data_IF_967283268470
#
_entry.id   IF_967283268470
#
_cell.length_a   1.000
_cell.length_b   1.000
_cell.length_c   1.000
_cell.angle_alpha   90.00
_cell.angle_beta   90.00
_cell.angle_gamma   90.00
#
_symmetry.space_group_name_H-M   'P 1'
#
loop_
_entity.id
_entity.type
_entity.pdbx_description
1 polymer ?
#
# COMPACT_ATOMS: atom_id res chain seq x y z
N UNK A 1 -23.60 18.48 26.60
CA UNK A 1 -22.12 18.98 26.95
C UNK A 1 -21.80 18.26 26.44
N UNK A 2 -20.65 18.53 25.17
CA UNK A 2 -19.88 17.96 24.28
C UNK A 2 -18.81 17.51 25.54
N UNK A 3 -18.50 16.48 25.72
CA UNK A 3 -17.23 15.63 26.24
C UNK A 3 -16.26 16.04 25.45
N UNK A 4 -15.77 17.19 25.20
CA UNK A 4 -14.61 17.70 24.29
C UNK A 4 -13.37 16.60 24.74
N UNK A 5 -12.82 15.47 23.58
CA UNK A 5 -11.76 14.82 23.54
C UNK A 5 -10.64 15.08 23.21
N UNK A 6 -10.79 16.54 23.23
CA UNK A 6 -9.75 17.63 23.46
C UNK A 6 -8.92 17.94 24.72
N UNK A 7 -9.58 18.01 25.82
CA UNK A 7 -9.22 18.65 27.29
C UNK A 7 -8.44 17.91 27.76
N UNK A 8 -7.29 18.27 27.82
CA UNK A 8 -6.34 18.18 28.56
C UNK A 8 -5.56 17.12 29.35
N UNK A 9 -5.59 15.77 29.04
CA UNK A 9 -4.51 14.68 29.27
C UNK A 9 -3.38 15.17 27.89
N UNK A 10 -2.95 15.92 29.08
CA UNK A 10 -0.88 15.71 28.14
C UNK A 10 -0.49 14.56 28.85
N UNK A 11 -0.40 13.66 27.87
CA UNK A 11 0.75 12.53 28.61
C UNK A 11 1.98 12.87 29.45
N UNK A 12 1.51 12.72 30.50
CA UNK A 12 2.79 12.95 31.17
C UNK A 12 3.00 11.54 32.20
N UNK A 13 4.86 11.69 32.26
CA UNK A 13 5.38 9.88 32.57
C UNK A 13 4.95 9.70 33.95
N UNK A 14 4.27 10.31 34.55
CA UNK A 14 3.96 9.75 35.78
C UNK A 14 2.99 9.06 35.57
N UNK A 15 2.06 9.10 34.73
CA UNK A 15 0.74 8.35 34.16
C UNK A 15 1.08 7.34 32.83
N UNK A 16 2.14 7.44 32.31
CA UNK A 16 2.01 6.31 31.26
C UNK A 16 2.39 4.77 31.36
N UNK A 17 1.75 4.69 31.05
CA UNK A 17 1.51 2.85 31.67
C UNK A 17 1.37 2.01 29.64
N UNK A 18 2.58 1.63 29.90
CA UNK A 18 3.12 0.59 29.26
C UNK A 18 2.03 -0.17 28.56
N UNK A 19 1.66 -0.62 26.95
CA UNK A 19 0.73 -1.76 26.60
C UNK A 19 0.99 -1.99 25.22
N UNK A 20 0.48 -3.01 24.60
CA UNK A 20 0.78 -3.47 23.30
C UNK A 20 -0.69 -3.26 23.03
N UNK A 21 -1.39 -3.41 21.31
CA UNK A 21 -2.06 -3.36 20.71
C UNK A 21 -1.70 -4.53 19.60
N UNK A 22 -2.64 -5.50 19.39
CA UNK A 22 -2.14 -6.95 18.07
C UNK A 22 -3.10 -6.89 17.27
N UNK A 23 -3.35 -6.58 16.27
CA UNK A 23 -4.00 -6.12 15.21
C UNK A 23 -3.51 -7.67 14.05
N UNK A 24 -4.84 -8.21 13.76
CA UNK A 24 -5.09 -8.84 12.51
C UNK A 24 -6.07 -8.47 11.44
N UNK A 25 -5.79 -8.29 10.88
CA UNK A 25 -6.66 -7.74 9.39
C UNK A 25 -6.86 -8.66 8.30
N UNK A 26 -7.98 -9.31 8.46
CA UNK A 26 -8.20 -10.27 7.35
C UNK A 26 -9.27 -9.89 6.49
N UNK A 27 -8.89 -9.80 4.97
CA UNK A 27 -9.86 -9.57 4.07
C UNK A 27 -9.93 -10.28 3.06
N UNK A 28 -11.14 -10.85 2.48
CA UNK A 28 -11.49 -11.90 1.29
C UNK A 28 -12.02 -11.21 -0.25
N UNK A 29 -11.57 -11.60 -1.16
CA UNK A 29 -12.07 -11.09 -2.28
C UNK A 29 -11.71 -9.70 -2.07
N UNK A 30 -11.17 -8.94 -1.59
CA UNK A 30 -10.90 -7.44 -1.35
C UNK A 30 -10.18 -6.62 -2.70
N UNK A 31 -10.88 -5.03 -2.44
CA UNK A 31 -10.28 -4.18 -3.83
C UNK A 31 -9.86 -2.87 -2.85
N UNK A 32 -8.84 -2.79 -2.66
CA UNK A 32 -8.02 -1.66 -2.36
C UNK A 32 -7.76 -0.60 -3.24
N UNK A 33 -7.87 0.65 -3.21
CA UNK A 33 -7.60 1.98 -4.27
C UNK A 33 -7.09 2.81 -3.44
N UNK A 34 -5.82 3.30 -3.66
CA UNK A 34 -4.94 4.57 -2.45
C UNK A 34 -5.03 5.75 -3.93
N UNK A 35 -5.32 6.62 -3.45
CA UNK A 35 -5.02 7.89 -4.23
C UNK A 35 -4.32 8.73 -3.41
N UNK A 36 -3.58 9.59 -4.21
CA UNK A 36 -2.61 10.13 -4.19
C UNK A 36 -1.72 11.26 -5.29
N UNK A 37 -1.57 12.26 -4.46
CA UNK A 37 -0.83 13.22 -5.17
C UNK A 37 0.50 14.04 -4.92
N UNK A 38 1.33 14.56 -5.18
CA UNK A 38 2.52 15.50 -5.02
C UNK A 38 1.83 16.71 -3.66
N UNK A 39 0.61 16.78 -3.36
CA UNK A 39 0.41 17.76 -2.28
C UNK A 39 -0.18 17.15 -1.43
N UNK A 40 -0.51 15.79 -1.38
CA UNK A 40 -0.47 15.17 -0.03
C UNK A 40 -1.93 15.51 0.63
N UNK A 41 -2.78 15.75 -0.13
CA UNK A 41 -4.14 16.29 -0.27
C UNK A 41 -4.87 15.19 -1.03
N UNK A 42 -6.26 14.86 -1.40
CA UNK A 42 -7.13 14.13 -2.24
C UNK A 42 -7.60 15.46 -2.54
N UNK A 43 -7.58 15.51 -3.89
CA UNK A 43 -8.09 16.43 -4.69
C UNK A 43 -9.71 15.76 -5.27
N UNK A 44 -10.73 16.14 -4.72
CA UNK A 44 -12.24 16.05 -4.93
C UNK A 44 -13.09 16.82 -6.34
N UNK A 45 -12.52 17.90 -6.49
CA UNK A 45 -13.59 19.05 -6.48
C UNK A 45 -13.45 19.25 -8.75
N UNK A 46 -12.42 18.27 -8.93
CA UNK A 46 -12.00 18.48 -10.09
C UNK A 46 -12.86 17.73 -11.35
N UNK A 47 -12.86 17.97 -12.50
CA UNK A 47 -13.28 17.13 -13.64
C UNK A 47 -12.55 16.22 -14.12
N UNK A 48 -10.76 16.77 -13.79
CA UNK A 48 -9.83 16.14 -14.34
C UNK A 48 -9.17 15.54 -13.29
N UNK A 49 -8.79 14.18 -12.91
CA UNK A 49 -8.42 13.19 -12.13
C UNK A 49 -7.01 13.74 -11.72
N UNK A 50 -6.66 14.82 -10.74
CA UNK A 50 -5.44 14.74 -10.69
C UNK A 50 -4.88 13.68 -10.01
N UNK A 51 -5.25 13.10 -9.02
CA UNK A 51 -5.24 12.11 -8.14
C UNK A 51 -4.28 10.50 -9.25
N UNK A 52 -2.81 10.42 -8.55
CA UNK A 52 -2.35 8.77 -9.24
C UNK A 52 -3.44 7.96 -8.37
N UNK A 53 -3.73 6.74 -8.79
CA UNK A 53 -4.70 5.70 -7.89
C UNK A 53 -3.65 4.40 -8.17
N UNK A 54 -3.51 3.90 -7.40
CA UNK A 54 -2.78 2.70 -7.02
C UNK A 54 -4.13 1.40 -6.70
N UNK A 55 -4.72 0.52 -7.48
CA UNK A 55 -5.44 -0.31 -6.92
C UNK A 55 -5.01 -2.14 -6.69
N UNK A 56 -4.99 -2.57 -5.22
CA UNK A 56 -4.46 -3.85 -5.20
C UNK A 56 -6.55 -4.75 -5.23
N UNK A 57 -6.33 -5.96 -5.96
CA UNK A 57 -7.23 -6.78 -5.97
C UNK A 57 -6.65 -8.13 -5.78
N UNK A 58 -7.62 -8.99 -4.55
CA UNK A 58 -6.88 -10.66 -4.40
C UNK A 58 -7.69 -11.13 -3.90
N UNK A 59 -7.76 -12.06 -3.86
CA UNK A 59 -8.49 -13.33 -3.20
C UNK A 59 -8.17 -13.28 -1.27
N UNK A 60 -7.44 -12.85 -0.77
CA UNK A 60 -6.92 -13.35 0.42
C UNK A 60 -5.89 -12.01 0.74
N UNK A 61 -6.30 -11.52 2.12
CA UNK A 61 -5.27 -10.25 2.38
C UNK A 61 -5.29 -10.75 3.52
N UNK A 62 -4.08 -11.28 4.35
CA UNK A 62 -3.63 -11.33 5.83
C UNK A 62 -2.22 -10.54 6.20
N UNK A 63 -2.44 -9.17 7.11
CA UNK A 63 -1.59 -8.64 7.76
C UNK A 63 -1.91 -8.83 9.08
N UNK A 64 -0.78 -8.69 10.39
CA UNK A 64 -0.71 -8.82 11.27
C UNK A 64 0.43 -8.18 12.06
N UNK A 65 0.31 -7.55 12.90
CA UNK A 65 1.74 -6.79 13.84
C UNK A 65 1.28 -6.42 14.79
N UNK A 66 1.49 -5.76 15.96
CA UNK A 66 1.73 -5.21 17.18
C UNK A 66 2.35 -4.25 17.50
N UNK A 67 1.47 -2.65 17.90
CA UNK A 67 1.64 -2.26 18.18
C UNK A 67 2.58 -1.60 19.64
N UNK A 68 3.98 -1.60 19.52
CA UNK A 68 4.52 -1.69 20.96
C UNK A 68 4.34 -0.10 21.94
N UNK A 69 3.59 -0.15 22.83
CA UNK A 69 3.85 1.21 23.76
C UNK A 69 4.66 1.11 24.93
N UNK A 70 5.88 1.10 24.39
CA UNK A 70 6.75 0.67 26.08
C UNK A 70 7.38 2.06 26.42
N UNK A 71 7.89 2.87 25.44
CA UNK A 71 7.96 4.14 25.88
C UNK A 71 7.30 4.73 25.66
N UNK A 72 7.26 6.26 26.68
CA UNK A 72 6.56 7.33 26.42
C UNK A 72 7.15 8.10 25.57
N UNK A 73 6.62 8.53 24.47
CA UNK A 73 7.27 9.22 23.11
C UNK A 73 8.20 8.73 22.69
N UNK A 74 8.55 7.60 22.00
CA UNK A 74 8.96 7.24 21.21
C UNK A 74 10.14 8.03 19.86
N UNK A 75 10.51 8.67 19.66
CA UNK A 75 11.26 9.20 18.32
C UNK A 75 11.22 8.29 17.27
N UNK A 76 11.63 6.89 17.09
CA UNK A 76 11.24 5.72 16.39
C UNK A 76 10.97 4.88 17.43
N UNK A 77 9.99 4.15 16.67
CA UNK A 77 9.77 2.41 17.06
C UNK A 77 9.42 1.63 15.89
N UNK A 78 10.25 0.80 16.35
CA UNK A 78 9.96 -0.83 15.07
C UNK A 78 9.03 -1.48 15.11
N UNK A 79 8.02 -1.42 13.77
CA UNK A 79 7.02 -2.41 14.17
C UNK A 79 7.18 -3.13 13.04
N UNK A 80 7.20 -4.57 13.64
CA UNK A 80 7.22 -5.53 12.87
C UNK A 80 5.77 -5.97 12.80
N UNK A 81 5.59 -6.55 11.08
CA UNK A 81 4.50 -7.03 10.33
C UNK A 81 4.75 -8.12 9.97
N UNK A 82 3.78 -9.69 9.68
CA UNK A 82 3.50 -9.93 8.62
C UNK A 82 2.23 -9.87 7.86
N UNK A 83 2.52 -9.72 6.30
CA UNK A 83 2.07 -9.81 5.31
C UNK A 83 1.81 -10.82 4.19
N UNK A 84 0.72 -11.45 4.47
CA UNK A 84 0.54 -12.20 3.59
C UNK A 84 -1.17 -12.37 1.80
N UNK A 85 -0.58 -12.43 1.05
CA UNK A 85 -1.56 -11.80 -0.28
C UNK A 85 -1.55 -12.83 -1.47
N UNK A 86 -2.99 -13.26 -1.45
CA UNK A 86 -2.91 -14.56 -2.32
C UNK A 86 -3.51 -14.12 -3.97
N UNK A 87 -3.22 -14.54 -5.29
CA UNK A 87 -3.49 -14.17 -6.27
C UNK A 87 -3.86 -12.46 -6.18
N UNK A 88 -2.61 -11.85 -5.74
CA UNK A 88 -2.72 -10.15 -5.78
C UNK A 88 -2.68 -9.87 -7.62
N UNK A 89 -3.14 -9.04 -7.67
CA UNK A 89 -3.43 -8.06 -9.04
C UNK A 89 -3.11 -6.73 -8.64
N UNK A 90 -2.38 -6.08 -8.97
CA UNK A 90 -2.00 -4.99 -8.97
C UNK A 90 -2.66 -3.81 -10.69
N UNK A 91 -2.96 -2.68 -10.19
CA UNK A 91 -3.52 -1.65 -11.09
C UNK A 91 -3.03 -0.03 -11.11
N UNK A 92 -2.48 0.73 -12.06
CA UNK A 92 -1.90 1.76 -11.56
C UNK A 92 -2.94 2.77 -12.79
N UNK A 93 -3.12 3.85 -12.14
CA UNK A 93 -3.87 5.17 -12.94
C UNK A 93 -3.00 6.25 -12.37
N UNK A 94 -2.04 6.87 -13.90
CA UNK A 94 -1.08 7.87 -13.42
C UNK A 94 -1.87 9.00 -13.94
N UNK A 95 -2.08 10.04 -13.61
CA UNK A 95 -2.50 11.93 -14.80
C UNK A 95 -1.82 12.06 -15.56
N UNK A 96 -2.45 12.57 -16.71
CA UNK A 96 -1.78 13.31 -17.75
C UNK A 96 -1.24 14.25 -17.66
N UNK A 97 -0.99 14.91 -16.14
CA UNK A 97 -0.70 16.24 -15.64
C UNK A 97 0.78 15.81 -14.65
N UNK A 98 1.33 14.02 -14.58
CA UNK A 98 2.30 13.96 -13.79
C UNK A 98 3.00 13.23 -14.66
N UNK A 99 4.52 14.04 -14.23
CA UNK A 99 5.91 14.14 -14.79
C UNK A 99 6.45 12.55 -15.11
N UNK A 100 5.53 11.95 -14.37
CA UNK A 100 6.23 10.17 -14.22
C UNK A 100 5.33 9.60 -15.27
N UNK A 101 4.46 9.68 -15.79
CA UNK A 101 4.15 9.35 -16.20
C UNK A 101 4.17 8.32 -17.72
N UNK A 102 5.50 8.69 -18.31
CA UNK A 102 6.04 8.80 -19.92
C UNK A 102 6.81 7.70 -18.96
N UNK A 103 7.64 8.02 -18.11
CA UNK A 103 8.73 6.86 -17.68
C UNK A 103 7.97 5.52 -17.46
N UNK A 104 6.83 5.42 -16.40
CA UNK A 104 5.96 4.48 -16.14
C UNK A 104 5.25 3.68 -17.52
N UNK A 105 4.75 4.95 -18.48
CA UNK A 105 4.51 4.03 -19.32
C UNK A 105 5.22 2.81 -19.97
N UNK A 106 6.95 3.87 -20.06
CA UNK A 106 7.79 3.06 -21.11
C UNK A 106 8.55 1.98 -20.38
N UNK A 107 8.27 1.83 -19.18
CA UNK A 107 8.73 0.74 -18.16
C UNK A 107 7.12 -0.70 -18.62
N UNK A 108 6.05 -0.09 -18.45
CA UNK A 108 5.69 -1.11 -18.27
C UNK A 108 5.25 -1.52 -19.55
N UNK A 109 5.49 -1.23 -21.19
CA UNK A 109 5.53 -1.33 -22.05
C UNK A 109 7.10 -2.56 -22.50
N UNK A 110 8.22 -2.25 -21.58
CA UNK A 110 9.29 -2.66 -21.80
C UNK A 110 9.11 -4.18 -20.77
N UNK A 111 8.07 -4.02 -19.88
CA UNK A 111 7.85 -5.36 -19.04
C UNK A 111 7.10 -6.33 -19.90
N UNK A 112 6.13 -6.04 -20.37
CA UNK A 112 5.27 -6.74 -21.10
C UNK A 112 6.13 -7.33 -22.62
N UNK A 113 7.06 -6.68 -23.35
CA UNK A 113 7.92 -6.96 -24.75
C UNK A 113 9.10 -8.55 -23.81
N UNK A 114 9.29 -8.18 -22.49
CA UNK A 114 9.92 -9.09 -21.64
C UNK A 114 9.06 -10.51 -21.74
N UNK A 115 7.96 -10.24 -20.70
CA UNK A 115 6.86 -11.38 -21.23
C UNK A 115 7.04 -12.65 -22.28
N UNK A 116 6.55 -11.71 -23.24
CA UNK A 116 6.32 -11.94 -24.47
C UNK A 116 7.60 -13.14 -25.25
N UNK A 117 8.61 -12.50 -24.77
CA UNK A 117 10.08 -12.96 -25.47
C UNK A 117 10.34 -14.54 -24.85
N UNK A 118 10.01 -14.59 -23.70
CA UNK A 118 10.08 -15.74 -22.27
C UNK A 118 9.49 -16.56 -22.57
N UNK A 119 8.28 -16.27 -23.11
CA UNK A 119 7.12 -17.42 -23.90
C UNK A 119 7.74 -18.18 -24.96
N UNK A 120 7.89 -17.85 -25.99
CA UNK A 120 8.84 -18.35 -27.27
C UNK A 120 10.04 -18.89 -27.22
N UNK A 121 10.94 -18.64 -26.18
CA UNK A 121 12.09 -19.93 -25.52
C UNK A 121 11.45 -20.73 -24.49
N UNK A 122 10.21 -20.69 -23.94
CA UNK A 122 9.47 -22.15 -23.62
C UNK A 122 9.31 -23.11 -24.15
N UNK A 123 8.86 -23.04 -25.94
CA UNK A 123 8.58 -24.18 -26.40
C UNK A 123 9.36 -24.60 -27.94
N UNK A 124 10.48 -24.54 -27.52
CA UNK A 124 11.88 -25.29 -28.29
C UNK A 124 11.70 -26.78 -27.57
N UNK A 125 11.16 -27.52 -28.41
CA UNK A 125 11.11 -29.00 -28.21
C UNK A 125 12.71 -29.49 -28.48
N UNK A 126 12.91 -29.79 -27.50
CA UNK A 126 14.66 -30.86 -27.36
C UNK A 126 14.56 -32.18 -28.44
N UNK A 127 15.20 -31.56 -29.74
CA UNK A 127 15.53 -32.52 -30.53
C UNK A 127 16.60 -33.62 -30.51
N UNK A 128 16.44 -34.75 -29.53
CA UNK A 128 17.18 -35.79 -29.04
C UNK A 128 17.98 -36.12 -30.71
N UNK A 129 19.05 -36.18 -30.33
CA UNK A 129 20.60 -37.19 -31.08
C UNK A 129 20.34 -38.71 -30.55
#
# INVERSE_FOLDING_TARGET
MIEDWTLNYKPDLLTFVPYEWSFNIILRDFEMVWLGNQHNWIECTSNKQQNAQLAFCGEVFDLTFVLQYFRFIPEIEEIKFFLQAEKLVARMFVPESNTLRRSFLSLARTTEKKREQGSDHAHQPQQGT
#
